data_IF_952385885850
#
_entry.id   IF_952385885850
#
_cell.length_a   1.000
_cell.length_b   1.000
_cell.length_c   1.000
_cell.angle_alpha   90.00
_cell.angle_beta   90.00
_cell.angle_gamma   90.00
#
_symmetry.space_group_name_H-M   'P 1'
#
loop_
_entity.id
_entity.type
_entity.pdbx_description
1 polymer ?
#
# COMPACT_ATOMS: atom_id res chain seq x y z
N UNK A 1 11.88 14.79 -69.19
CA UNK A 1 13.22 15.20 -68.23
C UNK A 1 12.63 14.99 -66.98
N UNK A 2 13.60 14.64 -66.39
CA UNK A 2 13.77 13.99 -64.79
C UNK A 2 13.74 15.23 -63.72
N UNK A 3 12.85 14.81 -62.34
CA UNK A 3 13.30 13.98 -61.39
C UNK A 3 13.01 13.50 -60.57
N UNK A 4 13.50 12.54 -59.11
CA UNK A 4 12.80 11.53 -58.53
C UNK A 4 12.74 12.40 -56.90
N UNK A 5 11.42 12.22 -56.80
CA UNK A 5 11.29 12.67 -55.05
C UNK A 5 12.32 11.61 -54.10
N UNK A 6 13.46 11.20 -53.91
CA UNK A 6 14.00 10.78 -53.15
C UNK A 6 13.62 11.20 -51.77
N UNK A 7 13.10 10.34 -50.94
CA UNK A 7 12.66 10.81 -49.29
C UNK A 7 14.31 10.54 -49.18
N UNK A 8 15.02 11.08 -47.76
CA UNK A 8 16.38 11.25 -47.80
C UNK A 8 15.93 9.47 -46.50
N UNK A 9 15.80 8.79 -47.09
CA UNK A 9 15.84 6.72 -46.20
C UNK A 9 17.86 7.30 -46.31
N UNK A 10 18.40 8.17 -45.18
CA UNK A 10 19.70 8.38 -45.25
C UNK A 10 20.17 9.26 -44.41
N UNK A 11 19.59 10.73 -44.07
CA UNK A 11 20.09 11.53 -43.19
C UNK A 11 20.54 10.47 -42.12
N UNK A 12 22.28 10.70 -42.17
CA UNK A 12 22.85 9.39 -41.04
C UNK A 12 22.38 10.50 -39.41
N UNK A 13 21.35 9.69 -39.16
CA UNK A 13 20.95 9.80 -37.79
C UNK A 13 21.89 10.14 -36.87
N UNK A 14 22.31 11.44 -36.90
CA UNK A 14 23.28 11.58 -35.82
C UNK A 14 23.00 10.62 -34.49
N UNK A 15 24.60 10.22 -34.25
CA UNK A 15 24.36 9.42 -32.34
C UNK A 15 23.70 10.04 -31.38
N UNK A 16 24.02 11.23 -31.22
CA UNK A 16 23.14 11.80 -30.66
C UNK A 16 21.45 12.07 -30.49
N UNK A 17 21.19 12.16 -32.02
CA UNK A 17 19.82 11.65 -32.24
C UNK A 17 19.44 9.92 -31.89
N UNK A 18 20.06 9.74 -31.98
CA UNK A 18 19.84 7.85 -31.44
C UNK A 18 19.77 7.65 -30.32
N UNK A 19 20.41 8.49 -29.41
CA UNK A 19 20.36 8.29 -28.08
C UNK A 19 19.13 8.74 -27.47
N UNK A 20 18.82 9.98 -28.21
CA UNK A 20 17.97 10.69 -27.58
C UNK A 20 16.68 10.07 -28.43
N UNK A 21 16.68 9.68 -29.26
CA UNK A 21 15.67 8.59 -29.35
C UNK A 21 15.48 7.26 -28.52
N UNK A 22 16.66 6.47 -28.29
CA UNK A 22 16.52 5.39 -27.28
C UNK A 22 16.44 5.84 -25.86
N UNK A 23 16.79 7.03 -25.26
CA UNK A 23 16.36 7.29 -24.17
C UNK A 23 14.84 7.73 -23.44
N UNK A 24 14.02 8.17 -25.18
CA UNK A 24 12.49 8.47 -24.91
C UNK A 24 12.07 7.78 -25.16
N UNK A 25 12.35 6.45 -25.91
CA UNK A 25 11.79 5.06 -25.56
C UNK A 25 11.96 3.98 -24.64
N UNK A 26 12.91 4.43 -23.81
CA UNK A 26 13.15 3.92 -21.91
C UNK A 26 12.38 4.58 -21.16
N UNK A 27 12.37 5.84 -21.72
CA UNK A 27 11.00 7.01 -21.08
C UNK A 27 9.91 6.54 -20.95
N UNK A 28 9.74 6.26 -22.24
CA UNK A 28 8.15 5.63 -22.31
C UNK A 28 7.86 4.12 -21.73
N UNK A 29 8.76 3.01 -21.90
CA UNK A 29 8.34 1.76 -21.02
C UNK A 29 8.57 2.07 -19.85
N UNK A 30 9.18 2.72 -18.94
CA UNK A 30 9.37 3.12 -17.53
C UNK A 30 7.91 3.95 -17.18
N UNK A 31 6.93 4.75 -17.91
CA UNK A 31 5.75 5.34 -17.94
C UNK A 31 4.51 4.07 -17.88
N UNK A 32 5.24 3.00 -18.68
CA UNK A 32 3.86 1.87 -19.33
C UNK A 32 4.08 0.81 -17.74
N UNK A 33 5.57 0.36 -17.61
CA UNK A 33 5.43 -0.04 -16.51
C UNK A 33 5.29 0.71 -14.69
N UNK A 34 4.99 1.96 -14.85
CA UNK A 34 4.67 2.93 -13.41
C UNK A 34 2.65 2.53 -14.15
N UNK A 35 2.44 2.98 -14.46
CA UNK A 35 1.27 2.59 -15.26
C UNK A 35 0.46 1.47 -15.03
N UNK A 36 0.80 0.11 -15.19
CA UNK A 36 0.27 -1.13 -15.02
C UNK A 36 0.76 -0.88 -13.69
N UNK A 37 2.11 -1.23 -12.69
CA UNK A 37 1.87 -1.03 -11.22
C UNK A 37 0.73 -0.58 -10.29
N UNK A 38 0.24 0.86 -10.74
CA UNK A 38 -0.93 2.07 -10.69
C UNK A 38 -1.89 1.31 -10.26
N UNK A 39 -2.24 0.26 -11.71
CA UNK A 39 -3.35 -0.38 -11.92
C UNK A 39 -3.54 -1.44 -10.88
N UNK A 40 -2.62 -2.27 -11.27
CA UNK A 40 -2.63 -3.33 -9.94
C UNK A 40 -2.40 -3.27 -8.73
N UNK A 41 -1.60 -1.92 -8.04
CA UNK A 41 -2.07 -1.24 -7.01
C UNK A 41 -3.80 -1.21 -6.20
N UNK A 42 -4.23 -0.41 -7.37
CA UNK A 42 -5.79 0.17 -7.72
C UNK A 42 -6.44 -1.21 -7.25
N UNK A 43 -5.81 -1.92 -8.59
CA UNK A 43 -6.87 -3.81 -8.15
C UNK A 43 -6.57 -4.16 -6.66
N UNK A 44 -5.57 -4.15 -6.09
CA UNK A 44 -4.89 -4.87 -4.95
C UNK A 44 -5.89 -4.26 -3.78
N UNK A 45 -5.67 -3.27 -3.53
CA UNK A 45 -6.81 -2.33 -2.45
C UNK A 45 -8.11 -2.08 -3.42
N UNK A 46 -8.44 -2.54 -3.71
CA UNK A 46 -10.24 -2.46 -3.99
C UNK A 46 -10.15 -3.93 -3.79
N UNK A 47 -9.56 -4.58 -4.01
CA UNK A 47 -9.98 -6.16 -3.41
C UNK A 47 -9.66 -6.22 -2.22
N UNK A 48 -8.80 -5.83 -1.37
CA UNK A 48 -8.08 -5.81 -0.06
C UNK A 48 -9.56 -5.05 0.85
N UNK A 49 -10.12 -3.96 -0.24
CA UNK A 49 -11.10 -2.92 0.44
C UNK A 49 -12.28 -3.82 0.72
N UNK A 50 -12.97 -4.56 -0.42
CA UNK A 50 -14.01 -5.37 -0.54
C UNK A 50 -14.24 -6.55 0.17
N UNK A 51 -12.83 -7.30 0.37
CA UNK A 51 -12.63 -8.44 1.44
C UNK A 51 -12.73 -7.79 2.46
N UNK A 52 -12.29 -6.72 3.04
CA UNK A 52 -11.87 -6.30 4.09
C UNK A 52 -13.34 -5.40 4.79
N UNK A 53 -14.48 -5.02 4.13
CA UNK A 53 -15.36 -4.45 4.29
C UNK A 53 -16.43 -5.31 4.51
N UNK A 54 -16.47 -6.73 3.49
CA UNK A 54 -17.43 -7.83 3.88
C UNK A 54 -16.95 -8.87 4.90
N UNK A 55 -15.77 -8.96 5.35
CA UNK A 55 -15.05 -9.57 6.66
C UNK A 55 -15.86 -8.61 7.87
N UNK A 56 -15.63 -7.38 8.12
CA UNK A 56 -16.01 -6.72 9.32
C UNK A 56 -17.72 -6.74 9.23
N UNK A 57 -18.39 -6.76 7.86
CA UNK A 57 -20.39 -6.57 8.25
C UNK A 57 -20.65 -7.92 8.39
N UNK A 58 -19.60 -9.22 8.00
CA UNK A 58 -20.02 -10.32 8.46
C UNK A 58 -19.91 -10.71 10.08
N UNK A 59 -18.69 -10.09 10.66
CA UNK A 59 -18.22 -10.15 11.77
C UNK A 59 -19.36 -9.46 12.49
N UNK A 60 -19.72 -8.31 12.37
CA UNK A 60 -21.01 -7.51 12.72
C UNK A 60 -22.23 -8.68 12.56
N UNK A 61 -22.51 -9.11 11.71
CA UNK A 61 -24.02 -9.52 11.76
C UNK A 61 -23.50 -11.33 12.68
N UNK A 62 -22.36 -11.84 12.61
CA UNK A 62 -22.35 -12.71 13.53
C UNK A 62 -22.22 -12.56 14.78
N UNK A 63 -21.80 -11.28 15.52
CA UNK A 63 -21.80 -10.92 16.95
C UNK A 63 -23.18 -10.58 17.36
N UNK A 64 -23.93 -10.12 16.18
CA UNK A 64 -25.55 -9.65 16.42
C UNK A 64 -26.42 -10.89 16.21
N UNK A 65 -25.96 -12.32 16.04
CA UNK A 65 -26.67 -13.33 16.09
C UNK A 65 -26.64 -14.14 17.01
N UNK A 66 -25.76 -13.97 17.88
CA UNK A 66 -24.94 -14.69 18.93
C UNK A 66 -26.23 -14.56 20.38
N UNK A 67 -27.07 -14.19 20.42
CA UNK A 67 -28.20 -14.04 21.58
C UNK A 67 -29.48 -15.24 20.73
N UNK A 68 -29.28 -15.14 19.49
CA UNK A 68 -30.27 -15.71 18.47
C UNK A 68 -29.75 -17.73 18.38
N UNK A 69 -28.38 -17.25 18.29
CA UNK A 69 -27.70 -18.82 18.66
C UNK A 69 -27.83 -19.44 20.31
N UNK A 70 -27.42 -18.66 21.11
CA UNK A 70 -27.55 -18.92 22.08
C UNK A 70 -28.88 -19.73 22.85
N UNK A 71 -30.21 -18.83 22.05
CA UNK A 71 -31.62 -19.50 22.31
C UNK A 71 -31.91 -20.75 21.52
N UNK A 72 -31.68 -20.99 20.50
CA UNK A 72 -31.21 -22.29 19.49
C UNK A 72 -30.69 -22.78 20.21
N UNK A 73 -29.71 -23.22 20.60
CA UNK A 73 -28.93 -24.09 21.20
C UNK A 73 -29.82 -24.75 22.19
N UNK A 74 -29.95 -23.34 23.36
CA UNK A 74 -30.85 -23.76 24.35
C UNK A 74 -31.98 -24.51 24.29
N UNK A 75 -32.46 -24.33 23.62
CA UNK A 75 -33.53 -25.31 22.95
C UNK A 75 -33.44 -26.69 22.32
N UNK A 76 -32.77 -26.47 21.37
CA UNK A 76 -32.04 -27.68 21.18
C UNK A 76 -31.19 -28.72 22.11
N UNK A 77 -31.09 -28.10 22.98
CA UNK A 77 -30.32 -28.89 24.16
C UNK A 77 -31.51 -29.55 25.28
N UNK A 78 -31.99 -28.32 25.37
CA UNK A 78 -33.99 -28.82 26.46
C UNK A 78 -34.83 -29.43 25.65
N UNK A 79 -34.63 -29.96 24.44
CA UNK A 79 -35.81 -31.37 23.86
C UNK A 79 -35.06 -32.54 23.84
N UNK A 80 -33.79 -32.13 23.63
CA UNK A 80 -33.03 -33.61 23.64
C UNK A 80 -33.00 -34.02 25.52
N UNK A 81 -33.30 -33.57 26.43
CA UNK A 81 -32.71 -33.55 27.61
C UNK A 81 -33.55 -33.48 29.03
N UNK A 82 -34.28 -32.54 28.37
CA UNK A 82 -35.82 -32.29 29.35
C UNK A 82 -35.22 -31.81 30.69
N UNK A 83 -34.05 -30.94 30.69
CA UNK A 83 -33.46 -30.58 32.00
C UNK A 83 -33.53 -28.92 32.01
N UNK A 84 -33.65 -28.72 33.38
CA UNK A 84 -33.70 -27.13 33.89
C UNK A 84 -33.42 -26.22 32.53
N UNK A 85 -33.89 -24.99 32.28
CA UNK A 85 -33.83 -24.21 30.87
C UNK A 85 -32.38 -23.47 31.37
N UNK A 86 -32.25 -23.20 32.68
CA UNK A 86 -31.37 -22.61 33.08
C UNK A 86 -29.72 -23.18 32.92
N UNK A 87 -29.65 -24.73 32.67
CA UNK A 87 -28.33 -25.30 32.72
C UNK A 87 -28.62 -25.27 31.37
N UNK A 88 -29.50 -25.43 30.26
CA UNK A 88 -29.45 -25.66 29.23
C UNK A 88 -28.76 -24.00 28.58
N UNK A 89 -29.49 -22.89 29.26
CA UNK A 89 -28.79 -21.52 28.54
C UNK A 89 -26.92 -21.62 28.98
N UNK A 90 -26.97 -21.70 30.38
CA UNK A 90 -25.32 -22.00 30.46
C UNK A 90 -24.34 -22.88 29.33
N UNK A 91 -25.14 -24.34 29.53
CA UNK A 91 -24.47 -24.82 28.34
C UNK A 91 -23.93 -24.46 27.40
N UNK A 92 -25.12 -23.50 26.56
CA UNK A 92 -25.58 -23.08 25.27
C UNK A 92 -24.20 -21.97 25.69
N UNK A 93 -24.07 -20.96 26.55
CA UNK A 93 -23.26 -19.74 26.26
C UNK A 93 -21.69 -20.28 26.52
N UNK A 94 -21.80 -21.54 27.09
CA UNK A 94 -20.35 -22.55 27.39
C UNK A 94 -19.85 -22.54 26.21
N UNK A 95 -20.79 -23.15 25.44
CA UNK A 95 -20.79 -23.59 23.66
C UNK A 95 -20.05 -22.57 22.74
N UNK A 96 -20.69 -21.51 23.37
CA UNK A 96 -20.52 -20.22 21.78
C UNK A 96 -18.86 -19.79 22.63
N UNK A 97 -18.77 -19.63 24.23
CA UNK A 97 -17.43 -19.75 24.62
C UNK A 97 -16.31 -20.04 23.61
N UNK A 98 -16.49 -21.28 24.02
CA UNK A 98 -15.55 -22.39 23.46
C UNK A 98 -15.50 -22.49 21.91
N UNK A 99 -16.47 -21.68 20.80
CA UNK A 99 -16.35 -21.73 19.81
C UNK A 99 -15.83 -20.50 19.34
N UNK A 100 -15.97 -19.28 19.95
CA UNK A 100 -15.45 -18.00 20.02
C UNK A 100 -13.86 -17.85 20.53
N UNK A 101 -13.34 -18.91 21.47
CA UNK A 101 -11.86 -19.04 21.74
C UNK A 101 -11.50 -19.90 20.40
N UNK A 102 -11.61 -20.99 19.84
CA UNK A 102 -11.37 -21.37 18.75
C UNK A 102 -11.29 -20.74 17.39
N UNK A 103 -12.22 -19.68 16.85
CA UNK A 103 -11.77 -18.66 16.70
C UNK A 103 -10.88 -17.53 16.56
N UNK A 104 -11.18 -17.37 17.79
CA UNK A 104 -9.97 -16.22 17.87
C UNK A 104 -8.80 -17.29 17.91
N UNK A 105 -8.24 -17.70 18.34
CA UNK A 105 -6.91 -19.04 17.94
C UNK A 105 -6.85 -19.33 16.44
N UNK A 106 -7.53 -19.88 15.92
CA UNK A 106 -7.51 -20.10 14.45
C UNK A 106 -7.06 -17.98 13.76
N UNK A 107 -7.90 -16.91 13.79
CA UNK A 107 -7.79 -15.85 13.72
C UNK A 107 -5.98 -15.24 14.18
N UNK A 108 -5.74 -15.99 15.17
CA UNK A 108 -4.47 -15.53 15.78
C UNK A 108 -2.82 -16.82 15.11
N UNK A 109 -3.46 -18.11 14.76
CA UNK A 109 -2.84 -18.38 14.02
C UNK A 109 -2.17 -17.79 12.44
N UNK A 110 -3.34 -17.60 11.29
CA UNK A 110 -3.62 -16.63 10.67
C UNK A 110 -2.87 -15.84 10.68
N UNK A 111 -2.98 -14.73 11.45
CA UNK A 111 -2.60 -13.48 11.43
C UNK A 111 -0.79 -13.58 11.88
N UNK A 112 -0.32 -14.39 12.87
CA UNK A 112 0.90 -14.82 13.04
C UNK A 112 1.52 -15.49 11.57
N UNK A 113 0.82 -16.04 11.11
CA UNK A 113 1.30 -16.78 9.96
C UNK A 113 1.08 -15.86 8.85
N UNK A 114 0.61 -14.56 8.83
CA UNK A 114 0.60 -13.20 7.92
C UNK A 114 1.55 -12.71 8.62
N UNK A 115 1.84 -12.76 9.69
CA UNK A 115 2.92 -12.02 10.07
C UNK A 115 4.30 -11.87 10.04
N UNK A 116 4.62 -13.43 10.20
CA UNK A 116 5.83 -14.24 9.17
C UNK A 116 5.88 -14.14 7.93
N UNK A 117 4.96 -13.55 7.35
CA UNK A 117 4.85 -12.98 5.77
C UNK A 117 5.14 -11.41 5.72
N UNK A 118 6.57 -10.66 6.35
CA UNK A 118 6.45 -9.75 6.45
C UNK A 118 6.80 -8.85 5.33
N UNK A 119 5.62 -8.65 3.91
CA UNK A 119 6.14 -8.16 3.26
C UNK A 119 5.19 -6.79 3.45
N UNK A 120 3.93 -6.45 3.58
CA UNK A 120 2.73 -5.56 3.71
C UNK A 120 3.24 -4.52 5.02
N UNK A 121 3.15 -5.02 6.16
CA UNK A 121 3.41 -4.37 7.37
C UNK A 121 4.71 -3.69 7.60
N UNK A 122 5.94 -4.30 6.63
CA UNK A 122 7.35 -3.44 6.89
C UNK A 122 7.27 -2.31 6.14
N UNK A 123 6.45 -2.42 4.70
CA UNK A 123 6.52 -1.24 3.91
C UNK A 123 5.14 -0.18 4.67
N UNK A 124 4.10 -0.08 5.09
CA UNK A 124 3.57 0.38 6.17
C UNK A 124 4.62 1.26 7.23
N UNK A 125 5.19 0.38 7.66
CA UNK A 125 6.27 1.05 9.24
C UNK A 125 7.40 1.72 8.17
N UNK A 126 8.06 1.38 7.61
CA UNK A 126 9.01 2.18 6.05
C UNK A 126 8.23 3.13 5.68
N UNK A 127 7.17 3.43 5.53
CA UNK A 127 6.43 4.81 4.73
C UNK A 127 6.23 5.45 6.01
N UNK A 128 5.56 4.96 7.00
CA UNK A 128 5.34 5.99 8.21
C UNK A 128 6.51 6.55 8.68
N UNK A 129 7.89 6.35 8.80
CA UNK A 129 9.08 5.98 9.38
C UNK A 129 9.84 7.16 8.59
N UNK A 130 9.70 7.08 7.01
CA UNK A 130 10.04 8.02 6.38
C UNK A 130 9.41 9.45 6.47
N UNK A 131 8.11 9.41 6.37
CA UNK A 131 6.97 10.53 6.24
C UNK A 131 7.45 11.41 7.78
N UNK A 132 7.68 10.55 9.08
CA UNK A 132 8.12 11.31 10.23
C UNK A 132 9.59 12.02 10.12
N UNK A 133 10.58 11.34 9.39
CA UNK A 133 12.21 11.84 8.95
C UNK A 133 11.86 12.83 8.32
N UNK A 134 10.72 12.93 7.00
CA UNK A 134 10.38 14.05 6.07
C UNK A 134 9.80 15.11 7.10
N UNK A 135 8.94 14.88 7.95
CA UNK A 135 8.59 16.16 8.31
C UNK A 135 9.19 16.97 9.78
N UNK A 136 10.10 16.29 9.89
CA UNK A 136 11.01 16.91 11.16
C UNK A 136 12.00 17.30 10.46
N UNK A 137 12.83 17.15 9.06
CA UNK A 137 13.13 17.83 8.25
C UNK A 137 12.59 19.05 7.48
N UNK A 138 12.51 20.23 8.52
CA UNK A 138 12.12 21.77 8.07
C UNK A 138 12.43 21.94 6.89
N UNK A 139 11.90 22.63 6.07
CA UNK A 139 13.03 23.52 5.00
C UNK A 139 14.13 24.27 5.12
N UNK A 140 15.15 24.35 5.59
CA UNK A 140 16.48 25.45 6.13
C UNK A 140 16.44 26.62 4.98
N UNK A 141 15.64 27.71 5.52
CA UNK A 141 15.49 28.85 4.75
C UNK A 141 17.15 29.19 4.65
N UNK A 142 17.45 29.30 3.34
CA UNK A 142 18.95 29.88 2.90
C UNK A 142 19.06 30.34 3.35
N UNK A 143 20.49 30.94 3.82
CA UNK A 143 21.12 32.07 4.76
C UNK A 143 21.12 33.00 3.49
N UNK A 144 20.19 34.12 3.16
CA UNK A 144 20.51 35.59 2.54
C UNK A 144 21.80 35.84 2.84
N UNK A 145 22.40 35.53 1.39
CA UNK A 145 23.89 35.76 1.47
C UNK A 145 23.93 37.38 1.62
N UNK A 146 24.63 38.24 2.84
CA UNK A 146 24.88 39.52 2.81
C UNK A 146 25.13 40.15 1.22
N UNK A 147 24.49 40.83 1.15
CA UNK A 147 24.49 41.54 -0.37
C UNK A 147 25.62 42.71 -0.53
N UNK A 148 26.45 43.19 0.27
CA UNK A 148 27.93 43.88 0.70
C UNK A 148 29.16 43.12 0.63
N UNK A 149 29.15 41.76 0.41
CA UNK A 149 30.62 41.30 -0.10
C UNK A 149 30.49 40.89 -1.04
N UNK A 150 29.99 41.37 -2.49
CA UNK A 150 29.97 41.04 -3.81
C UNK A 150 31.21 41.74 -4.20
N UNK A 151 32.59 42.34 -4.23
CA UNK A 151 33.10 42.94 -4.99
C UNK A 151 34.42 42.26 -5.56
N UNK A 152 34.94 41.70 -4.34
CA UNK A 152 36.46 41.49 -4.07
C UNK A 152 36.42 39.81 -4.56
N UNK A 153 35.95 39.24 -4.49
CA UNK A 153 36.52 37.75 -4.70
C UNK A 153 35.95 37.67 -6.30
N UNK A 154 35.36 38.29 -6.52
CA UNK A 154 35.11 38.31 -8.59
C UNK A 154 36.05 39.07 -9.13
N UNK A 155 36.45 40.11 -8.93
CA UNK A 155 37.96 40.57 -9.24
C UNK A 155 39.21 39.74 -8.99
N UNK A 156 39.39 39.04 -7.93
CA UNK A 156 40.97 38.25 -7.67
C UNK A 156 40.89 37.07 -8.96
N UNK A 157 39.71 36.78 -9.19
CA UNK A 157 39.47 35.70 -10.50
C UNK A 157 39.69 35.96 -11.61
N UNK A 158 38.95 36.99 -12.23
CA UNK A 158 39.37 37.67 -13.29
C UNK A 158 40.86 38.25 -13.71
N UNK A 159 41.31 38.66 -12.48
CA UNK A 159 42.93 38.93 -12.81
C UNK A 159 43.89 37.81 -13.16
N UNK A 160 43.77 36.38 -12.72
CA UNK A 160 44.60 35.25 -12.68
C UNK A 160 45.03 34.99 -14.28
N UNK A 161 44.11 35.36 -15.35
CA UNK A 161 43.74 34.52 -16.32
C UNK A 161 44.61 35.68 -17.57
N UNK A 162 45.43 36.34 -17.47
CA UNK A 162 46.47 37.31 -18.18
C UNK A 162 47.94 36.86 -18.37
#
# INVERSE_FOLDING_TARGET
>A
MSAPDGSPVGAERSIGQLFASATENMSALVHDEIALAKAQLKRDVQRGATSGGLFTLAGLVLLFSLPMLSFALAYGIHTWSDWNLAVCFLLSFAANVLLALLLALIGVVFAKKAKKGRGPQKVAASMKETAVVLQKAKPHPRPELPKDRVPEAVEAVARSSS
#
